data_IF_227749071950
#
_entry.id   IF_227749071950
#
_cell.length_a   1.000
_cell.length_b   1.000
_cell.length_c   1.000
_cell.angle_alpha   90.00
_cell.angle_beta   90.00
_cell.angle_gamma   90.00
#
_symmetry.space_group_name_H-M   'P 1'
#
loop_
_entity.id
_entity.type
_entity.pdbx_description
1 polymer ?
#
# COMPACT_ATOMS: atom_id res chain seq x y z
N UNK A 1 21.15 -6.99 -7.86
CA UNK A 1 19.40 -7.64 -7.46
C UNK A 1 18.27 -7.92 -8.02
N UNK A 2 17.52 -6.92 -8.61
CA UNK A 2 16.49 -6.69 -9.21
C UNK A 2 16.82 -5.79 -10.66
N UNK A 3 16.45 -6.46 -11.72
CA UNK A 3 16.57 -5.99 -13.23
C UNK A 3 15.50 -5.52 -13.69
N UNK A 4 14.62 -4.03 -13.65
CA UNK A 4 13.88 -3.40 -14.23
C UNK A 4 13.87 -3.21 -15.47
N UNK A 5 13.08 -4.36 -16.26
CA UNK A 5 12.93 -4.58 -18.17
C UNK A 5 12.51 -3.62 -18.68
N UNK A 6 11.25 -3.44 -17.66
CA UNK A 6 10.29 -2.66 -18.76
C UNK A 6 9.52 -1.81 -17.29
N UNK A 7 8.73 -0.66 -17.95
CA UNK A 7 7.57 0.36 -17.46
C UNK A 7 6.35 0.12 -18.97
N UNK A 8 4.94 -0.04 -18.15
CA UNK A 8 4.08 0.26 -19.21
C UNK A 8 3.25 1.22 -18.81
N UNK A 9 2.54 2.36 -19.91
CA UNK A 9 1.61 3.23 -19.63
C UNK A 9 0.42 3.32 -20.50
N UNK A 10 -0.11 4.47 -20.41
CA UNK A 10 -0.86 5.02 -21.78
C UNK A 10 0.12 5.57 -22.93
N UNK A 11 0.90 6.22 -22.76
CA UNK A 11 1.99 6.35 -23.78
C UNK A 11 3.50 5.86 -23.67
N UNK A 12 4.46 5.73 -24.34
CA UNK A 12 5.68 5.47 -24.35
C UNK A 12 6.71 6.73 -24.87
N UNK A 13 6.45 7.83 -24.18
CA UNK A 13 7.24 8.78 -24.43
C UNK A 13 8.22 9.06 -23.36
N UNK A 14 9.41 8.50 -23.12
CA UNK A 14 10.22 8.46 -22.45
C UNK A 14 10.92 9.63 -21.09
N UNK A 15 10.70 10.51 -22.35
CA UNK A 15 11.03 12.60 -21.57
C UNK A 15 9.76 12.28 -20.91
N UNK A 16 8.52 12.20 -21.16
CA UNK A 16 7.40 12.77 -20.20
C UNK A 16 7.93 12.00 -18.98
N UNK A 17 8.08 10.45 -19.04
CA UNK A 17 8.23 9.78 -18.06
C UNK A 17 9.53 10.13 -17.12
N UNK A 18 10.29 10.22 -17.54
CA UNK A 18 11.96 10.67 -17.19
C UNK A 18 11.44 12.31 -16.33
N UNK A 19 10.68 13.24 -16.79
CA UNK A 19 9.90 14.24 -16.30
C UNK A 19 9.13 14.05 -14.81
N UNK A 20 8.13 13.00 -14.87
CA UNK A 20 7.24 12.83 -14.09
C UNK A 20 8.15 12.11 -12.72
N UNK A 21 9.64 11.20 -13.06
CA UNK A 21 10.08 10.77 -12.20
C UNK A 21 11.13 11.92 -11.87
N UNK A 22 11.46 12.59 -12.46
CA UNK A 22 12.43 13.83 -11.61
C UNK A 22 11.93 14.83 -10.65
N UNK A 23 10.53 14.93 -11.07
CA UNK A 23 9.87 16.01 -10.16
C UNK A 23 8.64 15.24 -9.56
N UNK A 24 8.27 15.11 -8.34
CA UNK A 24 7.07 14.94 -7.60
C UNK A 24 7.14 16.29 -6.60
N UNK A 25 5.89 16.14 -6.48
CA UNK A 25 5.44 17.47 -5.53
C UNK A 25 5.55 17.08 -4.20
N UNK A 26 5.32 16.03 -3.80
CA UNK A 26 5.16 15.57 -2.36
C UNK A 26 6.49 15.10 -1.49
N UNK A 27 7.28 13.95 -2.51
CA UNK A 27 8.54 13.60 -2.41
C UNK A 27 9.88 13.96 -3.07
N UNK A 28 9.73 15.27 -3.56
CA UNK A 28 10.68 16.16 -3.89
C UNK A 28 11.35 15.92 -5.06
N UNK A 29 13.13 16.02 -5.64
CA UNK A 29 13.60 15.49 -6.54
C UNK A 29 13.90 14.03 -6.39
N UNK A 30 14.20 13.58 -7.72
CA UNK A 30 14.20 12.27 -7.65
C UNK A 30 16.01 12.06 -7.72
N UNK A 31 17.00 11.53 -6.70
CA UNK A 31 17.90 11.59 -6.46
C UNK A 31 18.81 11.22 -7.27
N UNK A 32 18.88 10.28 -8.69
CA UNK A 32 19.39 10.49 -9.48
C UNK A 32 19.17 10.09 -10.77
N UNK A 33 20.03 10.18 -11.53
CA UNK A 33 20.27 10.65 -13.04
C UNK A 33 19.35 9.83 -13.87
N UNK A 34 18.24 10.99 -14.56
CA UNK A 34 17.42 9.80 -15.34
C UNK A 34 17.48 10.96 -16.75
N UNK A 35 17.94 9.78 -17.83
CA UNK A 35 17.67 10.43 -19.14
C UNK A 35 17.45 10.16 -19.86
N UNK A 36 17.25 9.75 -21.24
CA UNK A 36 16.46 9.17 -22.40
C UNK A 36 17.26 8.30 -23.67
N UNK A 37 16.29 7.78 -24.29
CA UNK A 37 17.41 7.10 -25.20
C UNK A 37 16.18 6.15 -26.25
N UNK A 38 16.83 6.30 -27.52
CA UNK A 38 15.92 5.19 -28.09
C UNK A 38 16.24 4.01 -28.02
N UNK A 39 15.23 2.83 -28.35
CA UNK A 39 15.67 1.35 -28.17
C UNK A 39 16.34 0.80 -29.80
N UNK A 40 15.88 1.70 -30.38
CA UNK A 40 16.68 1.44 -31.99
C UNK A 40 16.45 2.83 -32.84
N UNK A 41 17.40 3.28 -33.99
CA UNK A 41 17.74 4.17 -34.47
C UNK A 41 16.31 4.28 -35.34
N UNK A 42 15.37 3.56 -35.55
CA UNK A 42 14.18 4.18 -36.39
C UNK A 42 13.43 3.99 -35.19
N UNK A 43 13.11 4.74 -33.92
CA UNK A 43 11.82 4.96 -32.97
C UNK A 43 11.46 6.04 -33.36
N UNK A 44 10.34 7.02 -33.62
CA UNK A 44 10.10 8.67 -33.46
C UNK A 44 10.70 9.06 -32.80
N UNK A 45 10.37 9.05 -31.08
CA UNK A 45 11.23 9.50 -30.01
C UNK A 45 11.58 8.51 -29.24
N UNK A 46 12.23 8.97 -28.33
CA UNK A 46 12.61 7.91 -27.32
C UNK A 46 11.94 7.32 -26.31
N UNK A 47 12.17 5.87 -26.41
CA UNK A 47 11.14 5.08 -25.61
C UNK A 47 11.77 4.13 -24.85
N UNK A 48 13.28 4.48 -23.81
CA UNK A 48 13.88 4.42 -23.23
C UNK A 48 14.63 5.17 -22.03
N UNK A 49 14.14 4.60 -20.92
CA UNK A 49 14.63 5.33 -19.69
C UNK A 49 16.30 4.64 -19.48
N UNK A 50 16.87 5.74 -19.13
CA UNK A 50 18.40 5.49 -18.52
C UNK A 50 18.42 6.20 -17.02
N UNK A 51 18.46 5.58 -15.96
CA UNK A 51 18.85 5.52 -14.77
C UNK A 51 20.30 4.76 -14.22
N UNK A 52 20.82 6.01 -13.72
CA UNK A 52 21.89 5.70 -13.70
C UNK A 52 22.98 4.60 -14.16
N UNK A 53 22.82 4.56 -16.05
CA UNK A 53 23.06 3.71 -16.84
C UNK A 53 22.57 2.15 -16.53
N UNK A 54 21.43 2.16 -16.17
CA UNK A 54 20.25 1.10 -16.08
C UNK A 54 19.59 1.49 -17.10
N UNK A 55 19.35 0.80 -18.41
CA UNK A 55 18.17 0.31 -19.25
C UNK A 55 16.61 0.17 -19.87
N UNK A 56 15.65 0.87 -19.46
CA UNK A 56 14.65 0.44 -18.52
C UNK A 56 13.42 0.90 -19.96
N UNK A 57 12.38 -0.22 -20.88
CA UNK A 57 12.18 -0.43 -21.74
C UNK A 57 10.67 0.47 -21.63
N UNK A 58 10.31 1.72 -22.38
CA UNK A 58 8.98 1.97 -22.48
C UNK A 58 8.15 0.90 -23.21
N UNK A 59 6.71 0.51 -22.41
CA UNK A 59 6.08 -0.55 -23.86
C UNK A 59 4.94 -0.02 -23.38
N UNK A 60 3.84 0.09 -24.66
CA UNK A 60 2.75 0.37 -24.71
C UNK A 60 1.66 -0.56 -23.87
N UNK A 61 1.23 0.43 -23.25
CA UNK A 61 -0.41 -0.31 -22.76
C UNK A 61 -0.76 -1.40 -23.42
N UNK A 62 -1.53 -2.07 -23.01
CA UNK A 62 -2.97 -3.13 -23.82
C UNK A 62 -3.46 -2.90 -22.85
N UNK A 63 -4.94 -3.23 -23.40
CA UNK A 63 -6.73 -3.75 -22.63
C UNK A 63 -6.34 -4.73 -22.00
N UNK A 64 -6.06 -5.96 -23.18
CA UNK A 64 -5.77 -7.06 -21.72
C UNK A 64 -4.26 -7.52 -21.55
N UNK A 65 -4.22 -7.75 -20.48
CA UNK A 65 -2.62 -8.15 -19.71
C UNK A 65 -2.13 -9.32 -20.51
N UNK A 66 -2.61 -10.44 -21.20
CA UNK A 66 -2.43 -11.28 -22.28
C UNK A 66 -1.48 -11.11 -23.45
N UNK A 67 -1.70 -9.78 -23.79
CA UNK A 67 -1.14 -9.47 -25.06
C UNK A 67 0.35 -8.33 -24.49
N UNK A 68 0.54 -8.55 -23.66
CA UNK A 68 2.18 -7.79 -22.83
C UNK A 68 2.67 -8.82 -23.17
N UNK A 69 4.26 -8.27 -23.85
CA UNK A 69 5.29 -9.08 -24.54
C UNK A 69 6.26 -9.76 -23.12
N UNK A 70 5.54 -10.39 -21.87
CA UNK A 70 6.58 -10.78 -21.50
C UNK A 70 7.34 -11.79 -21.27
N UNK A 71 6.88 -12.70 -22.17
CA UNK A 71 7.71 -13.55 -22.34
C UNK A 71 8.75 -13.17 -23.22
N UNK A 72 8.68 -12.37 -24.27
CA UNK A 72 9.75 -12.08 -24.92
C UNK A 72 10.90 -11.04 -24.91
N UNK A 73 10.20 -10.20 -23.50
CA UNK A 73 11.42 -9.73 -22.68
C UNK A 73 12.09 -10.09 -21.48
N UNK A 74 11.71 -11.08 -21.35
CA UNK A 74 12.18 -12.29 -20.29
C UNK A 74 12.10 -11.61 -18.68
N UNK A 75 10.38 -11.20 -18.46
CA UNK A 75 10.30 -10.57 -17.90
C UNK A 75 9.78 -11.73 -17.00
N UNK A 76 10.28 -12.31 -15.53
CA UNK A 76 9.71 -13.07 -14.72
C UNK A 76 8.71 -12.20 -13.77
N UNK A 77 8.69 -11.39 -13.12
CA UNK A 77 7.71 -10.73 -12.11
C UNK A 77 7.46 -9.30 -12.90
N UNK A 78 6.12 -9.39 -12.23
CA UNK A 78 5.36 -8.74 -12.66
C UNK A 78 4.62 -7.57 -11.53
N UNK A 79 4.99 -6.20 -11.10
CA UNK A 79 4.05 -5.39 -10.27
C UNK A 79 2.79 -5.27 -11.08
N UNK A 80 1.93 -5.40 -10.91
CA UNK A 80 0.60 -4.92 -11.37
C UNK A 80 -0.26 -3.68 -10.84
N UNK A 81 0.01 -2.59 -11.37
CA UNK A 81 -0.51 -1.10 -10.76
C UNK A 81 -1.35 -0.37 -11.05
N UNK A 82 -2.25 -0.51 -12.36
CA UNK A 82 -2.74 0.06 -13.45
C UNK A 82 -4.08 0.22 -12.24
N UNK A 83 -4.41 -0.71 -11.35
CA UNK A 83 -5.54 -0.32 -10.56
C UNK A 83 -6.72 -0.96 -11.19
N UNK A 84 -6.61 -1.53 -12.48
CA UNK A 84 -7.63 -2.27 -13.09
C UNK A 84 -7.39 -3.55 -13.52
N UNK A 85 -6.95 -4.29 -12.71
CA UNK A 85 -6.44 -5.95 -12.64
C UNK A 85 -6.31 -6.42 -11.83
N UNK A 86 -7.72 -5.70 -10.51
CA UNK A 86 -7.78 -6.14 -9.17
C UNK A 86 -8.10 -8.05 -9.28
N UNK A 87 -8.53 -7.86 -10.10
CA UNK A 87 -9.65 -9.74 -10.19
C UNK A 87 -8.27 -10.71 -10.71
N UNK A 88 -7.91 -11.60 -9.53
CA UNK A 88 -7.64 -12.71 -9.70
C UNK A 88 -7.18 -12.86 -11.16
N UNK A 89 -8.19 -13.73 -12.02
CA UNK A 89 -8.15 -14.08 -13.32
C UNK A 89 -8.12 -13.06 -14.58
N UNK A 90 -8.26 -11.67 -13.85
CA UNK A 90 -7.63 -10.68 -15.40
C UNK A 90 -5.93 -10.54 -14.86
N UNK A 91 -5.36 -10.31 -13.83
CA UNK A 91 -4.09 -10.56 -13.44
C UNK A 91 -3.33 -11.66 -13.90
N UNK A 92 -4.12 -12.78 -14.24
CA UNK A 92 -3.47 -14.31 -14.61
C UNK A 92 -3.57 -13.81 -16.30
N UNK A 93 -4.20 -12.84 -16.68
CA UNK A 93 -3.25 -12.04 -17.81
C UNK A 93 -2.06 -12.35 -18.01
N UNK A 94 -1.29 -11.36 -17.02
CA UNK A 94 0.20 -11.79 -17.08
C UNK A 94 1.41 -12.82 -17.21
N UNK A 95 0.60 -13.51 -16.72
CA UNK A 95 0.99 -14.94 -16.84
C UNK A 95 1.09 -15.51 -18.69
N UNK A 96 -0.05 -15.80 -18.93
CA UNK A 96 -0.49 -15.64 -20.21
C UNK A 96 0.31 -14.92 -21.32
N UNK A 97 0.69 -13.74 -21.14
CA UNK A 97 2.45 -13.24 -21.50
C UNK A 97 3.58 -13.68 -21.54
N UNK A 98 3.49 -14.22 -20.77
CA UNK A 98 4.75 -14.96 -20.27
C UNK A 98 5.61 -14.71 -18.81
N UNK A 99 5.09 -14.09 -18.61
CA UNK A 99 5.62 -13.67 -16.82
C UNK A 99 4.98 -14.84 -16.14
N UNK A 100 5.83 -15.45 -15.02
CA UNK A 100 6.00 -15.95 -13.67
C UNK A 100 5.56 -15.98 -12.83
N UNK A 101 5.21 -14.71 -12.62
CA UNK A 101 4.69 -14.48 -10.95
C UNK A 101 4.25 -12.99 -10.93
N UNK A 102 2.88 -12.57 -10.43
CA UNK A 102 2.48 -11.49 -10.37
C UNK A 102 1.86 -10.61 -8.95
N UNK A 103 2.80 -9.18 -8.42
CA UNK A 103 2.22 -8.34 -7.42
C UNK A 103 1.51 -7.72 -7.69
N UNK A 104 0.07 -7.64 -7.58
CA UNK A 104 -0.99 -7.01 -7.25
C UNK A 104 -0.88 -6.10 -6.09
N UNK A 105 -0.21 -4.37 -6.64
CA UNK A 105 -0.43 -3.19 -5.77
C UNK A 105 -1.92 -2.86 -4.66
N UNK A 106 -2.55 -4.14 -4.63
CA UNK A 106 -4.22 -3.47 -3.97
C UNK A 106 -4.42 -4.57 -3.41
N UNK A 107 -5.47 -4.44 -2.63
CA UNK A 107 -6.45 -5.56 -2.64
C UNK A 107 -6.84 -6.26 -3.79
N UNK A 108 -7.20 -7.47 -3.66
CA UNK A 108 -6.94 -8.52 -5.05
C UNK A 108 -8.56 -9.27 -4.71
N UNK A 109 -9.02 -9.65 -5.77
CA UNK A 109 -10.76 -10.66 -5.59
C UNK A 109 -10.21 -11.98 -6.39
N UNK A 110 -11.21 -13.00 -6.49
CA UNK A 110 -10.97 -13.89 -7.03
C UNK A 110 -10.26 -14.76 -5.85
N UNK A 111 -9.77 -14.92 -5.02
CA UNK A 111 -8.79 -15.79 -4.39
C UNK A 111 -7.47 -15.42 -4.04
N UNK A 112 -7.04 -14.68 -5.08
CA UNK A 112 -5.74 -14.33 -4.88
C UNK A 112 -5.12 -14.14 -2.89
N UNK A 113 -3.81 -14.76 -2.86
CA UNK A 113 -2.77 -15.01 -1.71
C UNK A 113 -2.55 -13.22 -1.60
N UNK A 114 -3.14 -12.73 -0.50
CA UNK A 114 -2.89 -11.72 0.18
C UNK A 114 -1.60 -11.96 1.50
N UNK A 115 -0.54 -11.12 1.34
CA UNK A 115 0.41 -11.09 1.87
C UNK A 115 1.00 -10.22 2.49
N UNK A 116 1.26 -9.70 3.69
CA UNK A 116 1.79 -8.47 4.20
C UNK A 116 3.36 -8.78 4.87
N UNK A 117 4.06 -7.93 4.60
CA UNK A 117 5.55 -7.88 5.00
C UNK A 117 5.45 -7.87 6.47
N UNK A 118 6.37 -8.73 6.81
CA UNK A 118 6.63 -8.74 8.96
C UNK A 118 5.36 -9.19 9.52
N UNK A 119 3.93 -9.95 8.76
CA UNK A 119 3.07 -10.41 9.54
C UNK A 119 2.80 -11.91 8.86
N UNK A 120 2.55 -12.11 7.47
CA UNK A 120 1.78 -13.45 7.11
C UNK A 120 2.74 -13.36 5.64
N UNK A 121 4.03 -12.66 5.16
CA UNK A 121 4.73 -13.47 4.19
C UNK A 121 5.39 -14.82 3.96
N UNK A 122 5.41 -14.71 5.17
CA UNK A 122 6.53 -16.31 4.85
C UNK A 122 5.56 -17.65 4.63
N UNK A 123 4.39 -16.89 4.32
CA UNK A 123 3.34 -18.31 3.99
C UNK A 123 3.22 -18.06 2.31
N UNK A 124 3.84 -17.08 1.92
CA UNK A 124 4.01 -17.66 0.37
C UNK A 124 4.49 -19.18 0.19
N UNK A 125 3.86 -19.41 -0.99
CA UNK A 125 4.39 -20.94 -1.39
C UNK A 125 4.59 -20.64 -3.05
N UNK A 126 6.06 -20.96 -3.32
CA UNK A 126 6.19 -20.60 -4.49
C UNK A 126 5.48 -21.70 -5.47
N UNK A 127 5.20 -22.62 -5.35
CA UNK A 127 4.29 -23.47 -6.14
C UNK A 127 2.79 -23.49 -6.28
N UNK A 128 2.11 -22.57 -5.53
CA UNK A 128 0.68 -22.79 -5.52
C UNK A 128 0.51 -20.56 -5.49
N UNK A 129 1.06 -20.42 -5.27
CA UNK A 129 0.98 -18.37 -5.32
C UNK A 129 1.74 -17.92 -5.95
N UNK A 130 1.06 -18.06 -7.41
CA UNK A 130 1.35 -17.16 -8.98
C UNK A 130 0.65 -16.00 -8.88
N UNK A 131 0.04 -15.17 -8.34
CA UNK A 131 -0.67 -14.22 -8.61
C UNK A 131 -0.85 -13.69 -6.87
N UNK A 132 -0.50 -13.12 -6.69
CA UNK A 132 -0.56 -12.02 -5.17
C UNK A 132 -0.77 -11.22 -4.95
N UNK A 133 -1.39 -10.42 -3.93
CA UNK A 133 -1.84 -9.35 -3.45
C UNK A 133 -0.83 -8.84 -2.34
N UNK A 134 -0.36 -7.47 -2.27
CA UNK A 134 0.72 -6.90 -1.07
C UNK A 134 -0.62 -6.33 -0.11
N UNK A 135 -1.90 -6.24 -0.55
CA UNK A 135 -3.25 -5.41 0.27
C UNK A 135 -2.97 -3.98 -0.12
N UNK A 136 -3.70 -3.01 0.84
CA UNK A 136 -3.98 -1.74 0.60
C UNK A 136 -2.61 -1.25 1.38
N UNK A 137 -2.29 0.03 1.47
CA UNK A 137 -1.44 0.58 2.49
C UNK A 137 -2.10 0.33 3.83
N UNK A 138 -3.73 0.84 3.58
CA UNK A 138 -3.94 1.18 5.27
C UNK A 138 -4.29 -0.56 6.04
N UNK A 139 -4.17 -1.67 5.22
CA UNK A 139 -4.18 -2.84 5.85
C UNK A 139 -2.84 -3.09 6.18
N UNK A 140 -1.32 -2.61 5.37
CA UNK A 140 0.05 -2.60 6.10
C UNK A 140 -0.17 -1.81 7.01
N UNK A 141 -0.41 -0.80 7.38
CA UNK A 141 -0.12 -0.12 8.47
C UNK A 141 -0.86 -0.39 9.72
N UNK A 142 -2.23 -1.34 9.38
CA UNK A 142 -3.26 -1.71 10.52
C UNK A 142 -2.58 -3.42 10.68
N UNK A 143 -2.65 -3.86 10.31
CA UNK A 143 -1.72 -5.75 10.50
C UNK A 143 -0.73 -5.76 11.16
N UNK A 144 0.59 -4.86 11.02
CA UNK A 144 1.71 -5.63 11.85
C UNK A 144 0.91 -4.58 13.98
N UNK A 145 0.18 -3.54 13.93
CA UNK A 145 -0.02 -3.07 15.43
C UNK A 145 -1.04 -4.75 15.64
N UNK A 146 -1.82 -5.03 15.04
CA UNK A 146 -2.86 -6.11 15.21
C UNK A 146 -2.36 -7.21 15.34
N UNK A 147 -0.94 -8.11 14.62
CA UNK A 147 -0.07 -8.76 14.86
C UNK A 147 0.37 -8.83 16.29
N UNK A 148 1.23 -7.51 16.09
CA UNK A 148 1.53 -7.00 17.60
C UNK A 148 0.87 -7.49 18.42
N UNK A 149 -0.45 -6.87 18.73
CA UNK A 149 -1.20 -7.22 20.16
C UNK A 149 -1.88 -8.73 19.94
N UNK A 150 -1.85 -9.33 19.05
CA UNK A 150 -1.97 -11.50 18.99
C UNK A 150 -0.97 -12.26 19.56
N UNK A 151 0.38 -11.88 18.92
CA UNK A 151 1.15 -12.28 19.54
C UNK A 151 1.63 -12.30 20.74
N UNK A 152 1.71 -11.08 21.52
CA UNK A 152 1.88 -10.58 22.77
C UNK A 152 0.63 -11.07 23.73
N UNK A 153 -0.08 -11.38 23.34
CA UNK A 153 -1.33 -11.86 23.72
C UNK A 153 -2.23 -11.39 24.41
N UNK A 154 -2.49 -10.03 23.92
CA UNK A 154 -3.15 -8.50 24.53
C UNK A 154 -4.84 -9.25 24.17
N UNK A 155 -4.45 -10.22 22.74
CA UNK A 155 -6.01 -10.47 21.40
C UNK A 155 -6.80 -9.28 21.35
N UNK A 156 -7.64 -9.56 20.07
CA UNK A 156 -8.94 -8.70 20.08
C UNK A 156 -9.74 -9.33 20.11
N UNK A 157 -10.79 -9.42 20.65
CA UNK A 157 -12.16 -9.68 21.15
C UNK A 157 -13.13 -8.67 19.91
N UNK A 158 -13.32 -7.31 20.02
CA UNK A 158 -13.36 -6.70 18.65
C UNK A 158 -13.17 -5.00 18.50
N UNK A 159 -13.14 -4.92 17.17
CA UNK A 159 -12.29 -3.43 16.73
C UNK A 159 -12.76 -2.74 15.92
N UNK A 160 -12.63 -1.46 15.71
CA UNK A 160 -12.97 -0.30 14.75
C UNK A 160 -12.48 0.23 14.59
N UNK A 161 -11.93 0.37 13.56
CA UNK A 161 -10.69 1.33 12.55
C UNK A 161 -11.54 2.91 11.78
N UNK A 162 -10.88 4.13 12.24
CA UNK A 162 -11.06 5.22 11.25
C UNK A 162 -10.03 5.37 10.80
N UNK A 163 -9.66 5.35 9.37
CA UNK A 163 -8.27 6.02 8.74
C UNK A 163 -8.83 7.62 8.25
N UNK A 164 -7.97 8.84 8.69
CA UNK A 164 -7.80 9.85 8.53
C UNK A 164 -6.94 9.89 7.09
N UNK A 165 -7.28 9.82 6.18
CA UNK A 165 -6.78 9.66 5.08
C UNK A 165 -6.72 10.86 4.16
N UNK A 166 -5.18 11.10 3.63
CA UNK A 166 -5.05 11.63 2.27
C UNK A 166 -5.58 11.33 1.01
N UNK A 167 -6.27 12.52 0.18
CA UNK A 167 -7.22 12.46 -1.08
C UNK A 167 -5.52 11.43 -2.23
N UNK A 168 -6.59 11.06 -3.31
CA UNK A 168 -5.75 10.29 -3.94
C UNK A 168 -6.51 10.34 -5.42
N UNK A 169 -5.14 10.31 -6.25
CA UNK A 169 -5.74 10.32 -8.08
C UNK A 169 -7.24 9.57 -8.36
N UNK A 170 -7.69 8.80 -7.50
CA UNK A 170 -9.58 8.56 -7.70
C UNK A 170 -10.61 9.86 -7.37
N UNK A 171 -10.01 10.59 -6.64
CA UNK A 171 -10.91 11.69 -6.31
C UNK A 171 -11.19 13.05 -7.20
N UNK A 172 -11.76 13.89 -7.18
CA UNK A 172 -12.19 15.01 -7.59
C UNK A 172 -11.06 16.63 -7.46
N UNK A 173 -10.90 16.96 -7.86
CA UNK A 173 -10.65 18.62 -8.02
C UNK A 173 -11.37 19.45 -8.06
N UNK A 174 -12.54 18.77 -8.47
CA UNK A 174 -14.00 19.69 -8.26
C UNK A 174 -15.08 18.65 -8.19
N UNK A 175 -16.29 19.39 -7.62
CA UNK A 175 -17.48 18.38 -8.02
C UNK A 175 -17.76 17.70 -9.20
N UNK A 176 -17.44 16.49 -9.66
CA UNK A 176 -17.84 15.44 -10.45
C UNK A 176 -18.34 14.31 -10.69
N UNK A 177 -18.53 13.73 -11.66
CA UNK A 177 -19.18 12.36 -12.04
C UNK A 177 -18.47 11.18 -11.05
N UNK A 178 -19.02 10.14 -9.65
CA UNK A 178 -18.80 9.14 -9.45
C UNK A 178 -20.03 8.20 -8.95
N UNK A 179 -20.35 7.90 -10.40
CA UNK A 179 -21.41 6.82 -9.97
C UNK A 179 -21.48 5.32 -8.84
N UNK A 180 -20.17 5.16 -8.80
CA UNK A 180 -20.25 3.93 -7.76
C UNK A 180 -19.49 5.13 -6.54
N UNK A 181 -18.96 5.87 -5.57
CA UNK A 181 -18.85 6.43 -4.77
C UNK A 181 -19.32 8.27 -4.77
N UNK A 182 -20.44 8.43 -4.65
CA UNK A 182 -21.00 9.99 -4.88
C UNK A 182 -20.54 10.77 -3.62
N UNK A 183 -19.97 10.58 -2.58
CA UNK A 183 -18.90 11.06 -1.70
C UNK A 183 -17.74 11.51 -2.04
N UNK A 184 -17.36 10.53 -2.92
CA UNK A 184 -16.04 10.73 -3.76
C UNK A 184 -15.67 11.25 -5.12
N UNK A 185 -16.99 11.98 -5.65
CA UNK A 185 -17.69 12.75 -6.40
C UNK A 185 -17.16 14.29 -6.09
N UNK A 186 -17.12 14.32 -5.18
CA UNK A 186 -17.42 15.73 -4.22
C UNK A 186 -15.66 16.17 -4.35
N UNK A 187 -15.53 17.88 -4.37
CA UNK A 187 -14.29 18.50 -4.32
C UNK A 187 -13.61 18.07 -3.52
N UNK A 188 -12.11 17.70 -3.70
CA UNK A 188 -11.49 16.73 -2.75
C UNK A 188 -10.67 17.73 -1.67
N UNK A 189 -10.17 18.60 -2.01
CA UNK A 189 -9.00 19.33 -1.44
C UNK A 189 -9.97 20.25 -0.74
N UNK A 190 -11.19 20.62 -0.18
CA UNK A 190 -12.12 20.97 0.28
C UNK A 190 -13.10 20.52 0.98
N UNK A 191 -12.94 19.44 0.89
CA UNK A 191 -14.09 18.40 2.19
C UNK A 191 -13.60 17.50 2.67
N UNK A 192 -14.11 16.98 4.01
CA UNK A 192 -14.17 15.73 4.58
C UNK A 192 -15.16 14.88 4.39
N UNK A 193 -14.41 13.59 3.26
CA UNK A 193 -15.72 12.54 2.55
C UNK A 193 -15.60 11.74 3.44
N UNK A 194 -16.37 11.35 4.00
CA UNK A 194 -16.29 10.02 4.83
C UNK A 194 -16.60 8.89 3.71
N UNK A 195 -15.95 7.41 3.87
CA UNK A 195 -15.78 6.62 2.89
C UNK A 195 -15.75 5.10 3.21
N UNK A 196 -16.60 3.91 2.73
CA UNK A 196 -15.85 2.79 3.64
C UNK A 196 -14.90 2.43 3.43
N UNK A 197 -14.19 1.21 3.80
CA UNK A 197 -12.80 0.49 3.75
C UNK A 197 -13.01 -1.09 4.29
N UNK A 198 -12.52 -1.81 3.09
CA UNK A 198 -12.25 -3.34 3.44
C UNK A 198 -10.95 -3.21 4.04
N UNK A 199 -10.13 -2.50 4.65
CA UNK A 199 -8.56 -2.78 5.18
C UNK A 199 -9.09 -3.53 6.22
N UNK A 200 -9.80 -3.51 7.37
CA UNK A 200 -9.88 -4.05 8.73
C UNK A 200 -10.28 -5.23 8.44
N UNK A 201 -11.23 -5.14 7.68
CA UNK A 201 -11.86 -7.11 6.85
C UNK A 201 -10.57 -7.59 6.25
N UNK A 202 -9.82 -6.92 5.49
CA UNK A 202 -8.57 -8.09 4.79
C UNK A 202 -7.70 -8.36 6.30
N UNK A 203 -7.61 -7.47 7.38
CA UNK A 203 -6.36 -8.03 8.42
C UNK A 203 -7.39 -9.47 9.29
N UNK A 204 -8.53 -9.90 8.63
CA UNK A 204 -8.55 -10.83 8.92
C UNK A 204 -8.10 -12.09 8.30
N UNK A 205 -7.69 -11.50 6.92
CA UNK A 205 -7.91 -12.95 5.85
C UNK A 205 -6.05 -13.03 6.25
N UNK A 206 -5.44 -12.34 6.37
CA UNK A 206 -3.70 -12.42 6.82
C UNK A 206 -3.61 -12.75 8.42
N UNK A 207 -4.49 -12.93 9.53
CA UNK A 207 -4.09 -12.43 10.78
C UNK A 207 -5.65 -13.46 11.32
N UNK A 208 -5.84 -15.19 10.47
CA UNK A 208 -7.46 -15.41 10.73
C UNK A 208 -7.73 -15.40 11.76
N UNK A 209 -6.92 -15.62 13.24
CA UNK A 209 -7.63 -15.36 14.87
C UNK A 209 -8.49 -13.86 15.07
N UNK A 210 -8.32 -13.10 13.69
CA UNK A 210 -9.49 -12.05 13.87
C UNK A 210 -10.38 -11.58 12.69
N UNK A 211 -10.55 -12.95 12.04
CA UNK A 211 -11.35 -12.98 11.10
C UNK A 211 -12.66 -12.56 11.77
N UNK A 212 -13.77 -11.72 10.83
CA UNK A 212 -15.18 -11.09 11.36
C UNK A 212 -15.25 -10.12 12.68
N UNK A 213 -13.90 -9.79 13.25
CA UNK A 213 -14.18 -9.02 14.98
C UNK A 213 -13.89 -7.59 14.55
N UNK A 214 -13.08 -7.42 13.04
CA UNK A 214 -12.92 -6.20 12.77
C UNK A 214 -13.04 -5.62 11.76
N UNK A 215 -13.48 -3.92 11.62
CA UNK A 215 -14.47 -3.57 10.59
C UNK A 215 -14.25 -1.92 11.13
N UNK A 216 -14.31 -1.11 9.89
CA UNK A 216 -14.18 0.60 9.93
C UNK A 216 -14.18 1.16 8.36
N UNK A 217 -13.88 2.17 8.76
CA UNK A 217 -14.32 3.84 7.95
C UNK A 217 -12.93 4.45 7.65
N UNK A 218 -12.81 5.38 6.48
CA UNK A 218 -12.09 6.30 6.28
C UNK A 218 -12.89 7.57 5.96
N UNK A 219 -11.66 8.78 6.89
CA UNK A 219 -12.14 9.92 6.72
C UNK A 219 -11.10 10.73 5.30
N UNK A 220 -11.49 11.19 4.23
CA UNK A 220 -10.59 11.59 3.06
C UNK A 220 -10.38 12.83 3.47
N UNK A 221 -9.09 13.28 3.98
CA UNK A 221 -9.10 14.81 3.99
C UNK A 221 -7.97 15.37 2.73
N UNK A 222 -8.73 16.68 3.02
CA UNK A 222 -7.42 17.85 2.31
C UNK A 222 -5.86 17.78 1.98
N UNK A 223 -5.21 16.99 2.22
CA UNK A 223 -3.89 16.39 2.92
C UNK A 223 -3.14 15.25 1.48
N UNK A 224 -2.03 16.14 0.77
CA UNK A 224 -1.94 15.54 -0.64
C UNK A 224 -0.94 13.55 0.09
N UNK A 225 -0.84 13.83 0.75
CA UNK A 225 0.18 12.26 1.33
C UNK A 225 0.17 12.19 2.43
N UNK A 226 0.04 10.97 3.08
CA UNK A 226 0.49 10.53 4.94
C UNK A 226 -0.67 10.48 5.07
N UNK A 227 -1.28 9.40 6.32
CA UNK A 227 -2.55 8.92 6.60
C UNK A 227 -2.33 8.42 7.84
N UNK A 228 -3.57 8.46 9.03
CA UNK A 228 -3.22 8.00 10.05
C UNK A 228 -4.53 6.70 10.07
N UNK A 229 -3.92 5.77 11.22
CA UNK A 229 -5.00 4.77 11.29
C UNK A 229 -5.17 5.09 13.48
N UNK A 230 -6.84 5.19 13.46
CA UNK A 230 -7.60 5.03 14.69
C UNK A 230 -8.09 4.11 14.94
N UNK A 231 -7.34 3.22 15.62
CA UNK A 231 -7.77 1.88 15.99
C UNK A 231 -8.83 2.25 17.66
N UNK A 232 -9.81 1.29 17.72
CA UNK A 232 -10.78 1.45 18.88
C UNK A 232 -10.68 -0.04 18.50
N UNK A 233 -10.39 -0.77 20.45
CA UNK A 233 -10.57 -2.39 20.02
C UNK A 233 -10.63 -2.66 21.91
N UNK A 234 -11.32 -3.78 21.91
CA UNK A 234 -10.97 -4.75 23.41
C UNK A 234 -10.62 -5.65 23.62
N UNK A 235 -9.43 -6.00 24.38
CA UNK A 235 -8.23 -6.35 24.39
C UNK A 235 -9.02 -8.08 24.74
N UNK A 236 -8.74 -8.94 24.76
CA UNK A 236 -9.27 -10.57 25.14
C UNK A 236 -9.07 -10.28 26.97
N UNK A 237 -8.24 -9.77 27.52
CA UNK A 237 -7.97 -9.75 28.91
C UNK A 237 -7.51 -8.32 29.53
N UNK A 238 -7.93 -8.47 30.79
CA UNK A 238 -7.23 -7.12 31.38
C UNK A 238 -6.19 -6.97 30.81
N UNK A 239 -5.20 -5.58 30.73
CA UNK A 239 -4.06 -5.11 30.37
C UNK A 239 -3.84 -3.80 30.31
N UNK A 240 -3.16 -2.92 30.45
CA UNK A 240 -3.05 -1.68 30.50
C UNK A 240 -2.58 -0.86 29.32
N UNK A 241 -2.56 0.55 29.32
CA UNK A 241 -1.89 1.51 27.80
C UNK A 241 -0.69 0.99 27.66
N UNK A 242 0.13 1.22 29.31
CA UNK A 242 1.28 1.10 29.40
C UNK A 242 2.42 0.23 29.27
N UNK A 243 1.41 -1.18 29.13
CA UNK A 243 1.93 -2.33 28.56
C UNK A 243 1.56 -2.58 26.74
N UNK A 244 0.31 -2.13 26.46
CA UNK A 244 0.84 -2.08 25.11
C UNK A 244 1.84 -1.07 24.28
N UNK A 245 1.72 0.24 24.52
CA UNK A 245 3.04 1.27 24.10
C UNK A 245 4.36 0.31 24.53
N UNK A 246 4.38 -0.30 25.48
CA UNK A 246 5.85 -0.67 25.84
C UNK A 246 6.13 -2.06 25.15
N UNK A 247 5.07 -2.61 24.61
CA UNK A 247 5.28 -3.71 23.64
C UNK A 247 5.27 -3.29 22.00
N UNK A 248 4.75 -2.14 21.69
CA UNK A 248 4.02 -2.08 20.70
C UNK A 248 5.96 -1.28 20.08
N UNK A 249 6.67 -0.31 21.16
CA UNK A 249 8.15 -0.33 21.06
C UNK A 249 8.95 -1.31 21.35
N UNK A 250 8.79 -2.43 21.97
CA UNK A 250 9.71 -3.63 21.80
C UNK A 250 9.62 -4.40 20.43
N UNK A 251 8.12 -4.55 19.90
CA UNK A 251 8.29 -5.00 18.90
C UNK A 251 9.34 -4.11 17.46
N UNK A 252 8.98 -2.93 17.34
CA UNK A 252 9.47 -2.32 16.86
C UNK A 252 10.94 -2.45 16.38
N UNK A 253 11.69 -2.39 17.68
CA UNK A 253 13.34 -2.53 18.16
C UNK A 253 13.50 -4.01 17.57
N UNK A 254 12.67 -5.11 17.41
CA UNK A 254 13.18 -6.49 17.27
C UNK A 254 11.95 -6.98 16.27
N UNK A 255 11.31 -7.66 16.29
CA UNK A 255 10.91 -8.78 15.41
C UNK A 255 9.86 -8.16 14.30
N UNK A 256 9.38 -6.63 14.57
CA UNK A 256 8.68 -5.74 13.28
C UNK A 256 10.13 -4.60 13.32
N UNK A 257 11.29 -4.79 13.05
CA UNK A 257 12.10 -3.87 13.09
C UNK A 257 11.78 -3.69 11.36
N UNK A 258 11.66 -2.32 11.19
CA UNK A 258 12.03 -1.84 9.53
C UNK A 258 10.39 -2.12 8.93
N UNK A 259 9.06 -2.69 9.58
CA UNK A 259 8.04 -2.88 9.16
C UNK A 259 6.88 -1.78 10.33
N UNK A 260 7.28 -2.25 11.93
CA UNK A 260 6.61 -1.38 12.50
C UNK A 260 7.33 -0.56 12.92
N UNK A 261 7.27 1.02 13.11
CA UNK A 261 8.09 2.09 13.89
C UNK A 261 7.32 2.48 15.23
N UNK A 262 8.10 3.19 16.12
CA UNK A 262 7.34 4.39 17.02
C UNK A 262 7.71 5.71 16.96
N UNK A 263 7.20 6.84 17.42
CA UNK A 263 7.66 8.27 17.75
C UNK A 263 6.97 8.85 19.04
N UNK A 264 7.66 9.48 20.01
CA UNK A 264 6.97 9.49 21.16
C UNK A 264 7.45 11.48 21.01
N UNK A 265 7.21 11.80 20.06
CA UNK A 265 7.47 13.33 19.38
C UNK A 265 6.46 14.02 19.25
N UNK A 266 6.10 15.14 18.89
CA UNK A 266 5.28 15.99 18.87
C UNK A 266 5.17 16.14 16.79
N UNK A 267 4.83 15.33 16.47
CA UNK A 267 5.13 15.27 14.85
C UNK A 267 3.75 15.38 14.67
N UNK A 268 3.66 16.10 12.92
CA UNK A 268 2.72 16.18 12.29
C UNK A 268 2.35 15.18 10.61
N UNK A 269 1.34 15.01 10.17
CA UNK A 269 1.46 14.27 8.92
C UNK A 269 2.81 14.48 8.30
N UNK A 270 2.75 15.72 8.15
CA UNK A 270 4.42 16.27 7.19
C UNK A 270 5.52 15.54 7.26
N UNK A 271 6.03 15.09 8.47
CA UNK A 271 7.21 14.51 9.05
C UNK A 271 7.49 12.95 8.80
N UNK A 272 6.56 12.57 8.37
CA UNK A 272 6.09 10.94 7.64
C UNK A 272 6.53 10.90 6.44
N UNK A 273 6.59 12.08 5.62
CA UNK A 273 7.06 12.73 4.29
C UNK A 273 7.77 11.45 4.00
N UNK A 274 8.02 9.97 2.75
CA UNK A 274 9.36 9.91 2.58
C UNK A 274 10.12 8.62 3.72
N UNK A 275 8.99 8.40 4.71
CA UNK A 275 9.13 7.59 5.61
C UNK A 275 8.69 5.96 4.76
N UNK A 276 9.27 5.14 5.11
CA UNK A 276 9.59 3.32 4.48
C UNK A 276 8.86 2.47 5.52
N UNK A 277 7.88 2.74 6.70
CA UNK A 277 8.09 1.75 8.02
C UNK A 277 6.42 1.68 7.19
N UNK A 278 6.05 0.62 7.34
CA UNK A 278 4.86 0.23 6.95
C UNK A 278 3.64 1.06 7.76
N UNK A 279 4.13 0.73 9.06
CA UNK A 279 3.27 1.36 10.27
C UNK A 279 4.22 2.37 11.34
N UNK A 280 3.55 3.22 12.21
CA UNK A 280 4.70 4.26 12.80
C UNK A 280 3.85 4.45 13.88
N UNK A 281 3.71 4.23 14.80
CA UNK A 281 3.56 4.34 16.27
C UNK A 281 2.96 5.28 16.92
N UNK A 282 2.47 6.30 16.94
CA UNK A 282 2.52 7.36 17.80
C UNK A 282 2.07 7.51 19.49
N UNK A 283 3.03 6.91 20.41
CA UNK A 283 2.97 6.81 21.72
C UNK A 283 2.53 7.98 21.90
N UNK A 284 2.66 9.28 22.02
CA UNK A 284 2.60 10.54 23.06
C UNK A 284 0.82 10.42 22.87
N UNK A 285 0.47 10.65 21.47
CA UNK A 285 -1.06 10.76 21.00
C UNK A 285 -2.13 9.35 21.30
N UNK A 286 -1.36 7.99 21.76
CA UNK A 286 -1.90 6.74 22.66
C UNK A 286 -1.83 7.30 23.63
N UNK A 287 -0.56 7.34 24.50
CA UNK A 287 -0.84 7.59 26.50
C UNK A 287 -1.41 8.57 26.55
N UNK A 288 -1.90 9.86 26.04
CA UNK A 288 -2.50 10.74 26.21
C UNK A 288 -4.04 10.98 26.18
N UNK A 289 -4.26 9.83 25.20
CA UNK A 289 -5.87 10.14 24.77
C UNK A 289 -6.72 8.84 25.07
N UNK A 290 -6.16 8.17 26.33
CA UNK A 290 -6.02 6.79 26.43
C UNK A 290 -7.24 7.14 27.74
N UNK A 291 -8.73 6.19 28.78
CA UNK A 291 -8.58 6.51 29.66
C UNK A 291 -8.07 6.47 31.03
N UNK A 292 -7.78 6.55 32.07
CA UNK A 292 -7.14 6.42 33.10
C UNK A 292 -7.73 5.11 33.98
N UNK A 293 -7.60 3.76 34.35
CA UNK A 293 -7.50 3.16 35.12
C UNK A 293 -8.57 2.26 34.43
N UNK A 294 -8.94 2.52 32.88
CA UNK A 294 -9.75 1.31 32.42
C UNK A 294 -8.77 0.17 32.35
N UNK A 295 -10.07 -1.30 32.82
CA UNK A 295 -9.64 -2.47 32.77
C UNK A 295 -10.54 -2.23 31.35
N UNK A 296 -9.45 -3.01 30.16
CA UNK A 296 -9.58 -3.50 28.59
C UNK A 296 -9.43 -4.31 28.93
N UNK A 297 -11.06 -5.09 28.66
CA UNK A 297 -11.81 -6.24 28.79
C UNK A 297 -12.21 -5.76 27.19
#
# INVERSE_FOLDING_TARGET
>A
EIDVVAVVDMNTDAEYFAYQMRYDTVHGKFKYTVTTAKSNPSATKDDTLVVNGHRILCVKAQRNPADLPWGKLGVDYVIESTGLFTAKPAAEGHLRGGAKKVIISAPASGGAKTLVMGVNHHEYKPSEHHVVSNASCTTNCLAPIVHVLVKEGFGVETGLMTTIHSYTATQKTVDGVSVKDWRGGRAAAVNIIPSTTGAAKAVGMVIPSTQGKLTGMSFRVPTPDVSVVDLTFTATRDTSIQEIDAALKRASKSYMKGILGYTDEELVSSDFINDNRSSIYDSKATLQNNLPNERRL
#
